data_IF_666240499371
#
_entry.id   IF_666240499371
#
_cell.length_a   1.000
_cell.length_b   1.000
_cell.length_c   1.000
_cell.angle_alpha   90.00
_cell.angle_beta   90.00
_cell.angle_gamma   90.00
#
_symmetry.space_group_name_H-M   'P 1'
#
loop_
_entity.id
_entity.type
_entity.pdbx_description
1 polymer ?
#
# COMPACT_ATOMS: atom_id res chain seq x y z
N UNK A 1 20.31 -15.53 52.07
CA UNK A 1 19.14 -15.93 51.31
C UNK A 1 18.45 -14.55 50.89
N UNK A 2 18.64 -13.13 51.73
CA UNK A 2 18.17 -12.23 50.96
C UNK A 2 18.18 -11.08 49.62
N UNK A 3 19.80 -11.68 49.79
CA UNK A 3 20.57 -10.58 48.69
C UNK A 3 20.05 -11.81 47.81
N UNK A 4 20.10 -12.92 46.96
CA UNK A 4 20.15 -13.70 46.07
C UNK A 4 18.59 -13.62 45.86
N UNK A 5 17.75 -13.35 46.92
CA UNK A 5 16.16 -13.45 46.46
C UNK A 5 15.59 -11.98 45.74
N UNK A 6 16.76 -10.62 45.87
CA UNK A 6 17.11 -9.94 45.19
C UNK A 6 17.03 -9.67 43.78
N UNK A 7 18.49 -10.52 43.49
CA UNK A 7 19.35 -10.64 42.06
C UNK A 7 18.16 -11.14 41.57
N UNK A 8 17.53 -12.23 41.90
CA UNK A 8 16.66 -13.41 41.07
C UNK A 8 15.50 -12.74 40.80
N UNK A 9 14.72 -11.59 41.32
CA UNK A 9 13.05 -10.84 41.05
C UNK A 9 14.13 -9.59 40.01
N UNK A 10 15.38 -8.98 39.74
CA UNK A 10 15.45 -7.86 39.54
C UNK A 10 16.12 -8.37 37.87
N UNK A 11 16.26 -9.85 37.68
CA UNK A 11 16.82 -10.63 36.47
C UNK A 11 15.17 -10.87 35.40
N UNK A 12 14.48 -11.16 36.85
CA UNK A 12 12.68 -11.97 36.47
C UNK A 12 12.49 -10.45 35.45
N UNK A 13 12.42 -9.74 36.27
CA UNK A 13 11.98 -8.23 35.82
C UNK A 13 12.65 -7.68 34.63
N UNK A 14 13.70 -7.72 34.11
CA UNK A 14 14.28 -7.61 33.41
C UNK A 14 13.90 -8.15 31.97
N UNK A 15 13.82 -9.52 32.19
CA UNK A 15 12.83 -10.40 31.08
C UNK A 15 11.84 -9.94 30.69
N UNK A 16 11.28 -9.60 31.20
CA UNK A 16 9.67 -9.25 31.24
C UNK A 16 9.81 -7.76 30.17
N UNK A 17 10.62 -6.67 30.12
CA UNK A 17 10.35 -5.43 29.56
C UNK A 17 11.11 -6.21 28.13
N UNK A 18 11.35 -7.15 28.01
CA UNK A 18 11.68 -6.94 26.39
C UNK A 18 11.21 -7.91 25.33
N UNK A 19 10.01 -8.11 25.57
CA UNK A 19 8.47 -8.89 25.11
C UNK A 19 7.50 -8.25 24.36
N UNK A 20 7.75 -6.62 24.02
CA UNK A 20 6.75 -5.64 23.41
C UNK A 20 7.18 -4.47 22.44
N UNK A 21 7.86 -5.67 22.22
CA UNK A 21 8.64 -4.55 20.62
C UNK A 21 8.03 -6.31 19.14
N UNK A 22 6.47 -6.17 19.22
CA UNK A 22 6.25 -6.11 17.85
C UNK A 22 6.27 -5.35 16.59
N UNK A 23 7.46 -4.91 16.47
CA UNK A 23 7.44 -4.01 15.06
C UNK A 23 7.86 -5.03 14.07
N UNK A 24 6.37 -5.69 13.68
CA UNK A 24 6.89 -6.21 12.06
C UNK A 24 7.82 -5.46 10.93
N UNK A 25 8.93 -6.54 10.57
CA UNK A 25 8.99 -6.24 9.28
C UNK A 25 8.62 -5.58 8.08
N UNK A 26 8.50 -4.51 7.82
CA UNK A 26 7.73 -3.69 6.45
C UNK A 26 8.13 -4.59 5.34
N UNK A 27 6.93 -5.05 4.98
CA UNK A 27 7.03 -6.44 3.79
C UNK A 27 7.91 -5.25 2.85
N UNK A 28 8.69 -5.48 2.35
CA UNK A 28 9.68 -5.00 1.47
C UNK A 28 8.70 -5.01 0.02
N UNK A 29 9.09 -3.82 -0.58
CA UNK A 29 8.24 -3.21 -1.90
C UNK A 29 9.15 -4.13 -3.12
N UNK A 30 8.14 -5.05 -3.69
CA UNK A 30 8.80 -5.78 -4.76
C UNK A 30 9.66 -5.21 -5.88
N UNK A 31 10.56 -4.95 -6.39
CA UNK A 31 10.99 -5.35 -7.90
C UNK A 31 10.19 -5.20 -8.69
N UNK A 32 10.18 -3.85 -9.81
CA UNK A 32 9.08 -3.62 -10.89
C UNK A 32 10.15 -4.71 -11.86
N UNK A 33 8.77 -6.00 -12.39
CA UNK A 33 9.62 -7.03 -13.63
C UNK A 33 10.00 -5.85 -14.66
N UNK A 34 10.96 -6.33 -15.24
CA UNK A 34 11.56 -5.90 -16.54
C UNK A 34 11.12 -5.53 -17.71
N UNK A 35 9.66 -5.79 -17.41
CA UNK A 35 8.97 -5.30 -19.39
C UNK A 35 7.94 -4.04 -18.67
N UNK A 36 7.89 -4.06 -16.97
CA UNK A 36 7.52 -2.50 -16.59
C UNK A 36 8.24 -2.31 -16.40
N UNK A 37 9.45 -1.90 -15.97
CA UNK A 37 10.16 -1.13 -15.73
C UNK A 37 10.72 0.24 -16.77
N UNK A 38 10.94 0.74 -15.94
CA UNK A 38 11.35 2.88 -16.64
C UNK A 38 9.99 2.89 -16.93
N UNK A 39 9.28 2.17 -16.99
CA UNK A 39 7.45 3.44 -17.44
C UNK A 39 7.60 4.84 -16.38
N UNK A 40 6.82 5.31 -17.99
CA UNK A 40 6.79 6.78 -17.15
C UNK A 40 5.49 7.74 -17.34
N UNK A 41 4.98 8.52 -16.28
CA UNK A 41 3.86 9.42 -16.58
C UNK A 41 4.31 10.05 -18.23
N UNK A 42 2.93 10.06 -19.01
CA UNK A 42 2.71 10.91 -20.30
C UNK A 42 2.72 11.93 -20.28
N UNK A 43 3.19 13.19 -20.33
CA UNK A 43 2.88 14.48 -20.15
C UNK A 43 1.60 14.56 -20.53
N UNK A 44 0.96 15.86 -19.42
CA UNK A 44 -0.50 16.18 -20.22
C UNK A 44 -1.37 15.21 -19.77
N UNK A 45 -1.37 13.97 -18.40
CA UNK A 45 -2.26 13.22 -18.16
C UNK A 45 -2.83 13.84 -17.24
N UNK A 46 -4.47 14.02 -17.52
CA UNK A 46 -5.46 14.35 -16.95
C UNK A 46 -5.82 13.84 -15.19
N UNK A 47 -5.57 14.53 -14.30
CA UNK A 47 -5.81 13.97 -13.18
C UNK A 47 -7.25 14.02 -12.88
N UNK A 48 -8.15 14.94 -13.68
CA UNK A 48 -9.75 15.64 -12.76
C UNK A 48 -10.19 14.22 -13.78
N UNK A 49 -9.94 13.63 -14.66
CA UNK A 49 -10.13 12.42 -15.39
C UNK A 49 -10.05 11.41 -14.70
N UNK A 50 -9.19 10.96 -14.00
CA UNK A 50 -8.39 10.21 -13.17
C UNK A 50 -9.53 9.71 -11.70
N UNK A 51 -9.43 11.24 -11.33
CA UNK A 51 -10.53 11.02 -10.52
C UNK A 51 -11.70 10.20 -10.28
N UNK A 52 -12.62 10.46 -11.71
CA UNK A 52 -13.88 9.56 -11.99
C UNK A 52 -13.33 8.24 -12.32
N UNK A 53 -12.70 7.55 -12.43
CA UNK A 53 -11.65 6.09 -12.90
C UNK A 53 -11.05 5.85 -11.66
N UNK A 54 -10.95 6.73 -10.72
CA UNK A 54 -10.49 6.34 -9.29
C UNK A 54 -11.75 6.12 -8.13
N UNK A 55 -12.96 7.00 -8.43
CA UNK A 55 -14.06 7.03 -7.93
C UNK A 55 -14.85 5.45 -7.84
N UNK A 56 -15.07 5.40 -9.44
CA UNK A 56 -15.62 4.06 -10.14
C UNK A 56 -15.35 2.71 -9.61
N UNK A 57 -13.82 2.26 -9.82
CA UNK A 57 -13.17 1.67 -9.96
C UNK A 57 -12.39 1.15 -8.52
N UNK A 58 -11.73 1.88 -7.48
CA UNK A 58 -10.80 1.86 -6.63
C UNK A 58 -11.51 2.28 -5.12
N UNK A 59 -12.16 3.08 -5.10
CA UNK A 59 -12.43 3.74 -3.96
C UNK A 59 -13.22 3.12 -3.00
N UNK A 60 -13.96 1.85 -3.37
CA UNK A 60 -14.41 1.22 -2.64
C UNK A 60 -13.90 0.30 -1.42
N UNK A 61 -12.67 0.41 -2.02
CA UNK A 61 -11.75 -0.93 -1.20
C UNK A 61 -10.86 0.20 -0.77
N UNK A 62 -9.96 1.64 -1.53
CA UNK A 62 -8.88 2.28 -1.45
C UNK A 62 -9.91 3.75 -0.68
N UNK A 63 -11.19 3.65 -0.29
CA UNK A 63 -11.78 4.95 0.32
C UNK A 63 -11.48 6.22 -0.71
N UNK A 64 -12.37 7.68 -0.88
CA UNK A 64 -12.53 8.69 -1.32
C UNK A 64 -11.08 9.13 -0.91
N UNK A 65 -10.45 9.49 0.37
CA UNK A 65 -9.39 9.76 0.68
C UNK A 65 -7.77 8.71 0.44
N UNK A 66 -8.02 7.67 -0.29
CA UNK A 66 -7.06 6.77 -0.69
C UNK A 66 -6.39 6.48 0.68
N UNK A 67 -6.75 6.11 1.85
CA UNK A 67 -6.02 5.64 2.83
C UNK A 67 -6.59 4.13 3.30
N UNK A 68 -7.56 3.44 2.79
CA UNK A 68 -7.04 2.05 2.54
C UNK A 68 -9.01 1.85 3.46
N UNK A 69 -9.55 2.43 3.68
CA UNK A 69 -10.82 2.73 4.89
C UNK A 69 -11.92 2.36 4.20
N UNK A 70 -11.92 2.04 2.52
CA UNK A 70 -13.19 1.92 1.86
C UNK A 70 -13.86 0.96 2.45
N UNK A 71 -15.47 0.88 2.14
CA UNK A 71 -16.20 0.08 3.09
C UNK A 71 -16.07 -1.78 2.66
N UNK A 72 -16.09 -1.77 1.14
CA UNK A 72 -15.33 -3.24 0.41
C UNK A 72 -13.84 -3.90 1.58
N UNK A 73 -13.44 -2.87 1.48
CA UNK A 73 -11.84 -2.99 1.96
C UNK A 73 -11.46 -3.32 3.58
N UNK A 74 -12.70 -2.70 4.34
CA UNK A 74 -12.53 -3.29 5.66
C UNK A 74 -12.89 -4.58 5.84
N UNK A 75 -12.91 -5.71 5.50
CA UNK A 75 -13.59 -7.04 5.61
C UNK A 75 -12.00 -7.49 4.24
N UNK A 76 -11.11 -7.09 3.94
CA UNK A 76 -10.29 -8.05 2.87
C UNK A 76 -8.82 -8.12 3.87
N UNK A 77 -8.31 -9.07 3.86
CA UNK A 77 -6.55 -9.63 4.27
C UNK A 77 -5.91 -9.96 2.99
N UNK A 78 -4.67 -9.42 2.94
CA UNK A 78 -4.62 -7.87 3.79
C UNK A 78 -5.27 -7.29 3.46
N UNK A 79 -5.62 -5.91 4.16
CA UNK A 79 -6.50 -4.66 3.91
C UNK A 79 -5.80 -3.87 2.90
N UNK A 80 -6.44 -2.92 2.04
CA UNK A 80 -5.85 -2.31 1.25
C UNK A 80 -4.66 -1.32 1.55
N UNK A 81 -3.62 -1.11 0.66
CA UNK A 81 -2.77 0.24 0.99
C UNK A 81 -3.42 1.58 1.33
N UNK A 82 -2.96 2.22 2.32
CA UNK A 82 -2.91 3.41 2.28
C UNK A 82 -2.15 4.12 1.12
N UNK A 83 -2.53 4.22 0.10
CA UNK A 83 -1.88 5.17 -1.22
C UNK A 83 -1.45 6.75 -0.29
N UNK A 84 -2.01 7.53 0.74
CA UNK A 84 -1.31 8.42 0.49
C UNK A 84 0.16 8.52 1.16
N UNK A 85 0.24 7.37 2.06
CA UNK A 85 1.65 6.84 2.52
C UNK A 85 2.48 6.18 1.69
N UNK A 86 1.92 5.10 1.14
CA UNK A 86 2.38 4.28 -0.21
C UNK A 86 2.88 4.85 -1.03
N UNK A 87 2.52 5.77 -2.08
CA UNK A 87 2.66 6.10 -3.42
C UNK A 87 3.75 7.29 -3.84
N UNK A 88 4.11 8.19 -2.44
CA UNK A 88 6.10 8.77 -2.06
C UNK A 88 7.00 7.53 -2.37
N UNK A 89 6.54 6.26 -2.21
CA UNK A 89 7.72 5.29 -1.84
C UNK A 89 8.15 4.79 -3.24
N UNK A 90 7.13 4.51 -4.19
CA UNK A 90 7.10 3.99 -5.58
C UNK A 90 7.28 4.88 -6.82
N UNK A 91 7.79 4.54 -8.11
CA UNK A 91 8.08 4.98 -9.13
C UNK A 91 6.78 4.60 -10.16
N UNK A 92 6.62 5.88 -11.22
CA UNK A 92 5.19 5.77 -11.86
C UNK A 92 5.27 3.90 -12.34
N UNK A 93 6.94 3.45 -13.16
CA UNK A 93 6.71 2.28 -13.17
C UNK A 93 6.17 1.24 -12.35
N UNK A 94 6.47 1.20 -11.34
CA UNK A 94 5.60 0.23 -10.14
C UNK A 94 4.43 0.63 -10.31
N UNK A 95 3.65 1.83 -10.20
CA UNK A 95 2.01 2.07 -9.95
C UNK A 95 1.85 1.61 -11.12
N UNK A 96 1.76 2.10 -12.46
CA UNK A 96 1.22 1.90 -13.30
C UNK A 96 1.34 0.03 -14.01
N UNK A 97 2.73 -0.74 -13.31
CA UNK A 97 2.86 -1.97 -13.22
C UNK A 97 1.45 -2.72 -12.34
N UNK A 98 1.21 -2.11 -11.05
CA UNK A 98 0.57 -2.45 -10.02
C UNK A 98 -0.97 -2.70 -10.52
N UNK A 99 -1.38 -1.25 -11.05
CA UNK A 99 -2.73 -1.14 -11.45
C UNK A 99 -3.11 -2.04 -12.61
N UNK A 100 -2.04 -2.14 -13.37
CA UNK A 100 -2.69 -2.96 -14.60
C UNK A 100 -2.33 -4.51 -14.00
N UNK A 101 -1.73 -5.07 -13.41
CA UNK A 101 -1.44 -6.39 -12.95
C UNK A 101 -2.95 -6.95 -11.69
N UNK A 102 -2.76 -5.81 -10.49
CA UNK A 102 -3.22 -6.45 -9.98
C UNK A 102 -1.93 -6.52 -8.71
N UNK A 103 -2.33 -6.98 -7.53
CA UNK A 103 -1.35 -7.66 -6.90
C UNK A 103 -2.12 -9.24 -6.46
N UNK A 104 -1.06 -9.99 -6.80
CA UNK A 104 -1.45 -11.19 -6.59
C UNK A 104 -1.22 -11.89 -5.09
N UNK A 105 -2.19 -13.00 -4.50
CA UNK A 105 -2.38 -12.97 -3.31
C UNK A 105 -3.64 -11.90 -2.64
N UNK A 106 -3.47 -11.23 -2.68
CA UNK A 106 -4.94 -10.12 -2.19
C UNK A 106 -6.26 -10.05 -3.34
N UNK A 107 -6.76 -9.16 -2.68
CA UNK A 107 -8.15 -8.86 -3.50
C UNK A 107 -8.08 -7.70 -4.98
N UNK A 108 -6.54 -7.42 -4.70
CA UNK A 108 -6.41 -5.92 -5.91
C UNK A 108 -6.46 -7.09 -7.36
N UNK A 109 -7.44 -6.74 -8.00
CA UNK A 109 -7.78 -7.20 -9.08
C UNK A 109 -6.77 -6.80 -10.62
N UNK A 110 -6.45 -7.38 -11.59
CA UNK A 110 -5.94 -6.89 -12.57
C UNK A 110 -6.88 -5.99 -13.40
N UNK A 111 -6.45 -4.37 -13.68
CA UNK A 111 -7.49 -3.13 -14.26
C UNK A 111 -6.95 -3.37 -16.07
N UNK A 112 -6.02 -3.87 -16.23
CA UNK A 112 -5.45 -3.52 -17.94
C UNK A 112 -6.48 -4.39 -18.68
N UNK A 113 -7.60 -5.24 -18.27
CA UNK A 113 -8.68 -5.96 -19.47
C UNK A 113 -9.80 -4.61 -19.22
N UNK A 114 -9.78 -3.89 -18.10
CA UNK A 114 -11.08 -3.47 -18.04
C UNK A 114 -10.81 -1.50 -18.47
N UNK A 115 -9.67 -1.02 -17.86
CA UNK A 115 -9.54 0.17 -18.05
C UNK A 115 -8.17 0.23 -19.56
N UNK A 116 -8.19 1.52 -20.34
CA UNK A 116 -7.15 1.73 -20.94
C UNK A 116 -5.91 2.07 -20.46
N UNK A 117 -4.47 2.15 -21.36
CA UNK A 117 -3.33 2.35 -20.55
C UNK A 117 -3.75 4.12 -20.42
N UNK A 118 -4.17 4.80 -21.16
CA UNK A 118 -4.49 6.38 -21.09
C UNK A 118 -4.83 6.35 -19.22
N UNK A 119 -6.48 5.38 -19.48
CA UNK A 119 -7.75 5.57 -17.99
C UNK A 119 -6.62 5.10 -16.88
N UNK A 120 -5.47 4.32 -16.94
CA UNK A 120 -4.15 3.77 -15.56
C UNK A 120 -3.32 4.70 -15.73
N UNK A 121 -2.41 5.39 -16.71
CA UNK A 121 -2.24 6.67 -16.37
C UNK A 121 -2.94 8.05 -15.46
N UNK A 122 -4.68 7.98 -15.77
CA UNK A 122 -5.08 9.01 -15.44
C UNK A 122 -5.60 9.00 -14.02
N UNK A 123 -5.53 7.33 -13.61
CA UNK A 123 -6.44 7.46 -11.98
C UNK A 123 -4.92 7.39 -11.50
N UNK A 124 -3.51 6.91 -11.82
CA UNK A 124 -2.06 7.21 -11.03
C UNK A 124 -1.71 8.74 -10.73
N UNK A 125 -1.93 8.99 -11.92
CA UNK A 125 -2.18 11.16 -12.30
C UNK A 125 -2.84 11.44 -10.61
N UNK A 126 -4.33 11.18 -10.53
CA UNK A 126 -4.83 11.72 -9.19
C UNK A 126 -4.51 10.96 -7.52
N UNK A 127 -4.34 9.40 -8.06
CA UNK A 127 -3.66 9.32 -6.29
C UNK A 127 -2.33 9.80 -6.21
N UNK A 128 -1.80 10.36 -6.71
CA UNK A 128 -0.18 11.12 -6.46
C UNK A 128 -0.98 12.53 -5.99
N UNK A 129 -2.05 12.52 -5.66
CA UNK A 129 -2.69 14.08 -5.62
C UNK A 129 -2.99 13.90 -4.19
N UNK A 130 -3.65 12.69 -3.86
CA UNK A 130 -4.14 12.61 -2.44
C UNK A 130 -3.18 12.75 -1.37
N UNK A 131 -4.12 13.57 -0.13
CA UNK A 131 -3.11 13.60 0.67
C UNK A 131 -3.65 13.54 2.31
#
# INVERSE_FOLDING_TARGET
>A
MKKQLFLVVLVLTALVLAACGGGGTPTPIPAVPADWAGKTMPDGIDAAAGKEVFTVNCESCHGATGVGDGAAGAALDPMPANLVTFVPQVGDDYLFWRVSTGKEGTSMVAWSPVLTDEQIWQVIAYIKTLK
#
